data_IF_171529331520
#
_entry.id   IF_171529331520
#
_cell.length_a   1.000
_cell.length_b   1.000
_cell.length_c   1.000
_cell.angle_alpha   90.00
_cell.angle_beta   90.00
_cell.angle_gamma   90.00
#
_symmetry.space_group_name_H-M   'P 1'
#
loop_
_entity.id
_entity.type
_entity.pdbx_description
1 polymer ?
#
# COMPACT_ATOMS: atom_id res chain seq x y z
N UNK A 1 25.69 -48.29 -6.29
CA UNK A 1 26.84 -48.02 -5.79
C UNK A 1 26.29 -46.07 -5.60
N UNK A 2 26.30 -45.68 -4.51
CA UNK A 2 26.51 -43.91 -4.50
C UNK A 2 27.52 -43.53 -5.25
N UNK A 3 27.20 -42.54 -6.09
CA UNK A 3 28.13 -41.16 -6.10
C UNK A 3 27.13 -39.69 -6.29
N UNK A 4 26.90 -39.09 -5.05
CA UNK A 4 26.98 -37.59 -5.24
C UNK A 4 27.78 -37.05 -5.52
N UNK A 5 27.91 -35.83 -6.36
CA UNK A 5 28.05 -34.43 -6.72
C UNK A 5 27.67 -33.48 -6.04
N UNK A 6 27.43 -32.92 -5.47
CA UNK A 6 27.31 -31.63 -4.87
C UNK A 6 28.06 -30.88 -6.17
N UNK A 7 27.29 -29.78 -6.71
CA UNK A 7 27.95 -28.36 -7.12
C UNK A 7 26.84 -27.39 -6.46
N UNK A 8 27.83 -27.04 -5.55
CA UNK A 8 27.08 -25.86 -4.72
C UNK A 8 27.75 -24.50 -5.49
N UNK A 9 27.30 -23.91 -6.65
CA UNK A 9 27.54 -22.72 -7.39
C UNK A 9 27.20 -21.45 -7.45
N UNK A 10 28.11 -20.99 -6.53
CA UNK A 10 27.47 -19.74 -6.81
C UNK A 10 26.95 -18.83 -7.69
N UNK A 11 25.87 -18.24 -7.27
CA UNK A 11 25.01 -17.15 -8.46
C UNK A 11 24.61 -16.29 -7.13
N UNK A 12 25.95 -15.28 -6.84
CA UNK A 12 26.00 -14.17 -6.65
C UNK A 12 26.91 -13.23 -7.77
N UNK A 13 26.10 -12.52 -7.93
CA UNK A 13 26.56 -11.17 -8.94
C UNK A 13 26.53 -10.92 -10.52
N UNK A 14 25.04 -11.55 -10.92
CA UNK A 14 24.61 -11.11 -12.41
C UNK A 14 23.54 -10.06 -12.10
N UNK A 15 22.40 -9.90 -10.95
CA UNK A 15 21.58 -9.18 -10.59
C UNK A 15 21.81 -7.97 -10.60
N UNK A 16 22.98 -6.86 -10.51
CA UNK A 16 23.29 -5.82 -10.14
C UNK A 16 23.44 -4.73 -11.95
N UNK A 17 22.37 -5.20 -12.82
CA UNK A 17 22.26 -4.68 -14.13
C UNK A 17 21.30 -4.34 -14.98
N UNK A 18 20.32 -3.73 -14.31
CA UNK A 18 18.77 -3.61 -15.34
C UNK A 18 17.85 -3.58 -14.18
N UNK A 19 17.60 -2.85 -13.30
CA UNK A 19 15.78 -2.95 -13.41
C UNK A 19 15.91 -1.99 -11.64
N UNK A 20 16.28 -1.02 -11.39
CA UNK A 20 16.04 -0.31 -10.00
C UNK A 20 14.92 0.50 -11.08
N UNK A 21 14.13 0.37 -11.79
CA UNK A 21 12.66 1.16 -11.97
C UNK A 21 11.82 1.70 -10.38
N UNK A 22 12.00 2.29 -9.89
CA UNK A 22 11.55 2.39 -8.92
C UNK A 22 9.69 1.99 -9.00
N UNK A 23 9.75 0.85 -7.86
CA UNK A 23 8.28 0.20 -8.41
C UNK A 23 7.52 1.10 -7.71
N UNK A 24 7.45 2.15 -7.30
CA UNK A 24 6.37 2.87 -6.79
C UNK A 24 4.55 2.37 -6.78
N UNK A 25 4.46 1.43 -8.12
CA UNK A 25 3.40 0.84 -8.48
C UNK A 25 3.47 -0.10 -7.09
N UNK A 26 4.30 -1.18 -6.99
CA UNK A 26 4.14 -2.04 -5.88
C UNK A 26 4.05 -1.14 -4.59
N UNK A 27 4.17 -0.11 -4.52
CA UNK A 27 4.14 0.89 -3.16
C UNK A 27 2.78 1.52 -3.16
N UNK A 28 2.11 1.75 -4.13
CA UNK A 28 1.19 2.19 -4.05
C UNK A 28 -0.19 1.00 -4.38
N UNK A 29 0.10 -0.48 -4.37
CA UNK A 29 -0.59 -1.12 -4.00
C UNK A 29 -0.99 -1.61 -2.70
N UNK A 30 0.78 -1.48 -1.93
CA UNK A 30 0.65 -1.85 -0.14
C UNK A 30 0.04 -1.13 0.22
N UNK A 31 0.02 0.31 -0.52
CA UNK A 31 -0.62 1.27 1.05
C UNK A 31 -2.26 1.26 0.27
N UNK A 32 -2.71 0.95 -0.81
CA UNK A 32 -3.91 0.73 -1.15
C UNK A 32 -5.27 -0.55 0.18
N UNK A 33 -3.54 -1.89 -0.53
CA UNK A 33 -3.87 -2.86 0.99
C UNK A 33 -3.84 -3.01 1.87
N UNK A 34 -3.31 -2.42 3.02
CA UNK A 34 -3.00 -1.91 4.03
C UNK A 34 -3.98 -0.55 4.49
N UNK A 35 -4.67 0.52 3.71
CA UNK A 35 -5.76 1.05 3.94
C UNK A 35 -6.83 0.78 3.92
N UNK A 36 -7.15 -0.44 2.97
CA UNK A 36 -8.56 -1.08 3.01
C UNK A 36 -8.48 -2.08 4.61
N UNK A 37 -7.30 -2.76 4.61
CA UNK A 37 -7.66 -3.83 5.70
C UNK A 37 -7.56 -2.73 7.40
N UNK A 38 -7.08 -1.07 7.14
CA UNK A 38 -7.11 -0.52 8.30
C UNK A 38 -8.57 0.11 8.09
N UNK A 39 -9.27 0.18 7.47
CA UNK A 39 -10.83 0.76 7.40
C UNK A 39 -11.79 -0.66 7.75
N UNK A 40 -11.62 -1.48 6.85
CA UNK A 40 -12.48 -3.19 7.61
C UNK A 40 -12.22 -3.00 9.01
N UNK A 41 -11.05 -2.83 9.77
CA UNK A 41 -10.59 -3.60 11.02
C UNK A 41 -11.23 -2.04 11.75
N UNK A 42 -10.91 -1.39 11.55
CA UNK A 42 -11.07 0.14 12.98
C UNK A 42 -12.27 1.35 12.42
N UNK A 43 -12.64 1.19 11.03
CA UNK A 43 -13.54 2.38 10.58
C UNK A 43 -14.91 1.48 10.28
N UNK A 44 -15.02 0.64 9.70
CA UNK A 44 -16.37 0.22 9.07
C UNK A 44 -17.18 -0.25 9.88
N UNK A 45 -18.52 0.14 9.86
CA UNK A 45 -19.76 -0.15 10.78
C UNK A 45 -19.52 1.14 11.78
N UNK A 46 -18.43 2.22 11.68
CA UNK A 46 -18.05 2.89 13.34
C UNK A 46 -18.59 4.33 12.83
N UNK A 47 -18.46 4.20 11.33
CA UNK A 47 -18.53 6.19 10.78
C UNK A 47 -19.94 5.79 9.95
N UNK A 48 -20.65 6.66 10.56
CA UNK A 48 -21.78 7.16 9.45
C UNK A 48 -22.03 9.05 8.84
N UNK A 49 -22.28 8.86 7.68
CA UNK A 49 -22.48 10.01 6.97
C UNK A 49 -20.92 10.53 6.58
N UNK A 50 -19.96 10.01 6.42
CA UNK A 50 -18.86 10.51 5.79
C UNK A 50 -18.59 9.66 4.75
N UNK A 51 -18.37 10.14 3.22
CA UNK A 51 -17.99 9.60 2.19
C UNK A 51 -16.97 8.98 2.21
N UNK A 52 -15.50 10.07 2.44
CA UNK A 52 -14.46 9.93 2.29
C UNK A 52 -13.65 9.33 3.88
N UNK A 53 -13.10 8.74 3.77
CA UNK A 53 -11.97 8.08 4.73
C UNK A 53 -10.14 8.15 4.04
N UNK A 54 -9.59 8.87 4.65
CA UNK A 54 -7.93 8.96 4.39
C UNK A 54 -7.86 8.14 5.34
N UNK A 55 -6.99 7.30 4.91
CA UNK A 55 -5.87 6.47 6.09
C UNK A 55 -4.17 6.88 5.23
N UNK A 56 -3.77 7.72 6.03
CA UNK A 56 -2.38 7.79 6.16
C UNK A 56 -1.52 6.83 6.61
N UNK A 57 -0.18 7.20 5.85
CA UNK A 57 1.13 6.50 6.75
C UNK A 57 1.54 7.12 8.19
N UNK A 58 1.19 7.99 8.88
CA UNK A 58 1.24 8.22 9.84
C UNK A 58 0.14 7.32 10.56
N UNK A 59 -1.01 7.19 10.39
CA UNK A 59 -2.31 6.58 11.15
C UNK A 59 -2.44 4.77 10.94
N UNK A 60 -1.54 4.74 9.73
CA UNK A 60 -1.28 3.24 9.59
C UNK A 60 -0.01 2.94 10.90
N UNK A 61 1.33 3.55 11.04
CA UNK A 61 1.97 3.80 11.92
C UNK A 61 1.78 3.27 13.49
N UNK A 62 0.80 4.60 13.99
CA UNK A 62 0.13 4.81 14.78
C UNK A 62 -0.53 3.14 15.30
N UNK A 63 -0.82 2.68 14.42
CA UNK A 63 -2.07 0.91 14.64
C UNK A 63 -0.82 0.03 14.29
N UNK A 64 0.63 0.64 14.44
CA UNK A 64 1.15 -0.70 14.35
C UNK A 64 1.49 -1.77 13.33
N UNK A 65 0.86 -1.34 11.97
CA UNK A 65 0.94 -1.42 10.89
C UNK A 65 2.45 -1.58 10.15
N UNK A 66 2.97 -2.12 10.06
CA UNK A 66 4.50 -2.17 9.20
C UNK A 66 4.37 -1.43 8.00
N UNK A 67 5.13 -0.32 7.86
CA UNK A 67 5.20 0.51 6.32
C UNK A 67 6.87 0.86 6.30
N UNK A 68 7.53 -0.21 6.87
CA UNK A 68 9.12 -0.01 6.44
C UNK A 68 9.37 0.06 4.77
N UNK A 69 8.57 -0.50 4.22
CA UNK A 69 9.07 -0.81 2.85
C UNK A 69 8.48 1.17 2.31
N UNK A 70 7.74 1.96 2.81
CA UNK A 70 7.72 2.93 2.61
C UNK A 70 8.71 4.10 3.19
N UNK A 71 8.93 3.56 4.57
CA UNK A 71 10.48 4.78 5.05
C UNK A 71 11.70 4.47 4.27
N UNK A 72 11.82 3.16 3.93
CA UNK A 72 12.78 2.87 2.48
C UNK A 72 12.98 3.63 1.58
N UNK A 73 11.95 4.23 0.46
CA UNK A 73 11.72 4.70 0.03
C UNK A 73 11.22 6.20 0.14
N UNK A 74 11.57 6.92 1.60
CA UNK A 74 11.71 8.41 1.58
C UNK A 74 10.00 8.63 1.48
N UNK A 75 9.15 7.97 1.78
CA UNK A 75 7.19 8.14 1.51
C UNK A 75 7.04 9.76 3.01
N UNK A 76 6.15 10.46 1.93
CA UNK A 76 5.99 11.30 3.49
C UNK A 76 5.04 10.44 4.28
N UNK A 77 4.79 11.11 5.38
CA UNK A 77 3.98 10.07 6.05
C UNK A 77 2.46 11.04 6.07
N UNK A 78 2.46 12.23 5.64
CA UNK A 78 1.16 12.34 5.05
C UNK A 78 0.54 11.53 3.95
N UNK A 79 1.43 11.07 3.12
CA UNK A 79 0.66 10.33 2.02
C UNK A 79 -0.20 9.15 2.37
N UNK A 80 -1.22 9.01 1.73
CA UNK A 80 -2.46 8.18 2.03
C UNK A 80 -3.37 7.89 1.19
N UNK A 81 -4.17 7.10 1.66
CA UNK A 81 -5.22 6.22 0.59
C UNK A 81 -6.48 7.13 1.01
N UNK A 82 -7.65 7.51 0.30
CA UNK A 82 -8.39 7.82 0.16
C UNK A 82 -9.63 6.41 0.29
N UNK A 83 -10.65 6.15 0.77
CA UNK A 83 -11.30 5.33 0.67
C UNK A 83 -12.86 5.86 0.88
N UNK A 84 -13.32 5.21 -0.31
CA UNK A 84 -14.44 6.50 -0.78
C UNK A 84 -15.60 5.47 -1.10
N UNK A 85 -16.55 5.63 -0.01
CA UNK A 85 -17.98 4.64 0.22
C UNK A 85 -18.69 4.54 -1.02
N UNK A 86 -19.83 4.19 -1.11
CA UNK A 86 -20.58 4.02 -2.60
C UNK A 86 -22.09 3.72 -1.78
N UNK A 87 -22.90 5.06 -2.21
CA UNK A 87 -24.23 4.68 -1.26
C UNK A 87 -25.06 4.63 -2.72
N UNK A 88 -25.98 3.80 -2.28
CA UNK A 88 -27.46 3.39 -3.40
C UNK A 88 -28.32 5.02 -3.05
N UNK A 89 -29.78 4.90 -3.85
CA UNK A 89 -30.64 5.68 -4.53
C UNK A 89 -30.98 6.43 -2.99
N UNK A 90 -30.77 5.65 -1.64
CA UNK A 90 -31.69 5.91 -0.76
C UNK A 90 -30.44 6.34 0.49
N UNK A 91 -28.86 6.69 0.02
CA UNK A 91 -28.45 7.51 0.66
C UNK A 91 -27.60 6.22 1.53
N UNK A 92 -28.11 4.70 1.61
CA UNK A 92 -27.14 4.04 2.31
C UNK A 92 -26.43 3.23 1.65
N UNK A 93 -25.18 3.02 2.40
CA UNK A 93 -23.83 2.06 1.77
C UNK A 93 -23.84 0.96 1.59
N UNK A 94 -23.50 0.79 0.30
CA UNK A 94 -23.57 -0.37 -0.55
C UNK A 94 -23.20 -1.06 -0.01
N UNK A 95 -21.89 -0.82 0.62
CA UNK A 95 -20.55 -1.84 0.88
C UNK A 95 -19.41 -2.13 0.74
N UNK A 96 -19.99 -1.33 -1.30
CA UNK A 96 -18.76 -1.00 -2.24
C UNK A 96 -18.02 -0.08 -1.58
N UNK A 97 -17.07 0.28 -1.95
CA UNK A 97 -15.97 1.29 -2.00
C UNK A 97 -14.43 1.44 -2.73
N UNK A 98 -14.57 2.03 -3.35
CA UNK A 98 -12.81 2.83 -3.83
C UNK A 98 -11.89 3.13 -3.30
N UNK A 99 -10.58 2.71 -3.97
CA UNK A 99 -9.54 3.23 -3.04
C UNK A 99 -8.77 4.33 -3.85
N UNK A 100 -8.58 5.36 -3.87
CA UNK A 100 -7.33 6.11 -4.62
C UNK A 100 -6.19 6.74 -3.76
N UNK A 101 -5.16 6.40 -4.39
CA UNK A 101 -3.98 6.65 -3.79
C UNK A 101 -3.06 7.78 -4.05
N UNK A 102 -2.57 8.42 -2.70
CA UNK A 102 -2.00 9.30 -2.94
C UNK A 102 -0.54 9.56 -2.32
N UNK A 103 0.55 8.93 -2.67
CA UNK A 103 1.77 8.67 -2.49
C UNK A 103 2.95 9.88 -2.90
N UNK A 104 3.53 9.92 -1.85
CA UNK A 104 4.55 11.00 -2.34
C UNK A 104 5.62 10.12 -1.61
N UNK A 105 6.81 10.13 -2.58
CA UNK A 105 8.18 9.88 -1.91
C UNK A 105 9.23 10.24 -2.52
N UNK A 106 10.20 11.19 -2.37
CA UNK A 106 11.22 11.58 -2.60
C UNK A 106 10.36 12.96 -3.62
N UNK A 107 10.83 12.20 -5.02
CA UNK A 107 10.34 13.56 -6.11
C UNK A 107 9.13 12.76 -6.76
N UNK A 108 8.47 11.55 -6.01
CA UNK A 108 7.18 10.89 -6.71
C UNK A 108 6.32 10.84 -6.51
N UNK A 109 5.50 11.63 -6.88
CA UNK A 109 3.70 11.86 -6.36
C UNK A 109 2.74 11.02 -7.50
N UNK A 110 2.00 10.24 -7.12
CA UNK A 110 0.83 9.38 -7.52
C UNK A 110 0.34 10.70 -8.12
N UNK A 111 0.43 10.63 -9.75
CA UNK A 111 -0.91 11.12 -10.62
C UNK A 111 -1.98 11.13 -10.15
N UNK A 112 -2.94 12.21 -9.97
CA UNK A 112 -4.43 12.17 -9.95
C UNK A 112 -4.59 12.07 -10.56
N UNK A 113 -5.06 10.88 -11.26
CA UNK A 113 -5.95 10.35 -12.01
C UNK A 113 -7.15 11.14 -12.90
#
# INVERSE_FOLDING_TARGET
MKKYLVILGIIMLLLSGCTAKNNYKALEEELKEKATKYYQDYIEGKVLGFDEHRVSLEALEKAEVDISNFKKKYCDKSSYASIKLKYDDNNEPTGEFEVENHLTCGEYTTKKK
#
